data_IF_320227188346
#
_entry.id   IF_320227188346
#
_cell.length_a   1.000
_cell.length_b   1.000
_cell.length_c   1.000
_cell.angle_alpha   90.00
_cell.angle_beta   90.00
_cell.angle_gamma   90.00
#
_symmetry.space_group_name_H-M   'P 1'
#
loop_
_entity.id
_entity.type
_entity.pdbx_description
1 polymer ?
#
# COMPACT_ATOMS: atom_id res chain seq x y z
N UNK A 1 20.29 -11.15 8.81
CA UNK A 1 19.73 -10.28 8.25
C UNK A 1 20.13 -9.23 7.76
N UNK A 2 21.38 -8.87 8.40
CA UNK A 2 21.88 -7.13 8.20
C UNK A 2 22.91 -7.85 6.52
N UNK A 3 23.36 -9.17 6.43
CA UNK A 3 24.16 -9.18 4.90
C UNK A 3 23.45 -10.01 4.28
N UNK A 4 21.78 -9.90 4.52
CA UNK A 4 20.75 -10.59 3.55
C UNK A 4 20.63 -9.27 3.08
N UNK A 5 20.09 -8.29 3.50
CA UNK A 5 19.24 -6.62 2.72
C UNK A 5 20.64 -5.95 1.91
N UNK A 6 21.72 -6.12 2.64
CA UNK A 6 22.91 -6.08 1.98
C UNK A 6 23.25 -6.37 0.21
N UNK A 7 23.21 -8.00 0.15
CA UNK A 7 23.04 -8.64 -0.71
C UNK A 7 22.11 -8.29 -1.45
N UNK A 8 20.46 -8.22 -0.86
CA UNK A 8 19.23 -7.69 -2.20
C UNK A 8 19.83 -6.37 -2.14
N UNK A 9 20.42 -5.30 -1.54
CA UNK A 9 20.02 -4.37 -2.03
C UNK A 9 21.33 -3.98 -3.23
N UNK A 10 22.61 -4.76 -3.17
CA UNK A 10 23.08 -4.95 -4.24
C UNK A 10 22.79 -5.18 -5.44
N UNK A 11 22.39 -6.82 -5.39
CA UNK A 11 21.37 -7.53 -6.40
C UNK A 11 20.55 -6.31 -7.04
N UNK A 12 19.75 -5.29 -6.50
CA UNK A 12 18.49 -4.39 -6.87
C UNK A 12 19.02 -2.89 -7.03
N UNK A 13 20.50 -2.55 -6.93
CA UNK A 13 21.12 -1.77 -7.63
C UNK A 13 20.87 -0.47 -6.92
N UNK A 14 20.32 -0.54 -5.15
CA UNK A 14 20.04 0.42 -4.28
C UNK A 14 21.44 0.33 -3.03
N UNK A 15 21.41 1.62 -2.64
CA UNK A 15 22.42 1.87 -1.59
C UNK A 15 21.85 1.08 -0.09
N UNK A 16 22.96 0.59 0.41
CA UNK A 16 22.32 -0.53 1.73
C UNK A 16 21.39 0.32 2.71
N UNK A 17 20.25 0.09 2.68
CA UNK A 17 19.23 0.57 3.83
C UNK A 17 19.80 0.38 5.11
N UNK A 18 19.35 1.05 6.20
CA UNK A 18 19.55 0.84 7.66
C UNK A 18 18.55 -0.30 7.92
N UNK A 19 18.78 -1.37 9.03
CA UNK A 19 17.95 -2.39 9.39
C UNK A 19 17.94 -2.42 11.15
N UNK A 20 16.43 -1.53 10.82
CA UNK A 20 15.84 -1.96 12.16
C UNK A 20 14.94 -3.30 12.78
N UNK A 21 15.18 -3.51 14.29
CA UNK A 21 14.03 -4.46 14.73
C UNK A 21 13.52 -3.84 15.95
N UNK A 22 12.05 -4.16 15.93
CA UNK A 22 11.55 -3.44 16.80
C UNK A 22 10.56 -4.75 17.12
N UNK A 23 10.12 -4.04 19.00
CA UNK A 23 9.31 -5.44 19.31
C UNK A 23 7.86 -5.30 19.33
N UNK A 24 7.49 -6.35 18.91
CA UNK A 24 6.31 -6.30 18.41
C UNK A 24 6.16 -8.10 18.04
N UNK A 25 4.98 -8.69 18.67
CA UNK A 25 4.47 -9.96 18.37
C UNK A 25 4.37 -10.28 17.15
N UNK A 26 3.71 -9.04 16.20
CA UNK A 26 2.73 -9.67 14.91
C UNK A 26 3.88 -9.54 14.15
N UNK A 27 3.82 -10.64 12.75
CA UNK A 27 4.64 -11.00 12.13
C UNK A 27 4.60 -9.95 11.20
N UNK A 28 5.63 -8.58 10.98
CA UNK A 28 5.29 -7.92 10.42
C UNK A 28 7.14 -7.29 9.87
N UNK A 29 6.81 -6.59 8.48
CA UNK A 29 8.45 -5.67 8.04
C UNK A 29 8.01 -4.41 7.48
N UNK A 30 8.73 -3.35 7.20
CA UNK A 30 7.90 -2.60 6.32
C UNK A 30 9.77 -1.68 5.88
N UNK A 31 9.60 -0.95 4.78
CA UNK A 31 10.11 -0.14 4.13
C UNK A 31 10.15 1.38 4.72
N UNK A 32 10.69 2.22 4.72
CA UNK A 32 10.56 3.83 4.69
C UNK A 32 11.97 4.39 4.17
N UNK A 33 11.82 5.52 3.46
CA UNK A 33 12.94 6.26 3.03
C UNK A 33 12.81 7.14 2.22
N UNK A 34 12.89 7.88 1.66
CA UNK A 34 12.51 8.99 0.52
C UNK A 34 13.42 8.92 -0.64
N UNK A 35 14.87 8.36 -0.28
CA UNK A 35 16.22 8.06 -1.38
C UNK A 35 16.39 6.41 -1.25
N UNK A 36 16.61 5.95 -2.82
CA UNK A 36 17.04 5.02 -3.08
C UNK A 36 18.14 4.63 -2.22
N UNK A 37 18.98 5.32 -1.47
CA UNK A 37 19.99 5.41 -1.11
C UNK A 37 20.32 5.35 0.43
N UNK A 38 19.59 6.21 0.59
CA UNK A 38 18.76 6.10 1.99
C UNK A 38 17.56 6.06 2.58
N UNK A 39 17.65 4.95 3.06
CA UNK A 39 16.32 4.05 3.48
C UNK A 39 16.27 3.43 4.36
N UNK A 40 14.81 2.68 5.43
CA UNK A 40 15.19 1.72 6.66
C UNK A 40 14.28 1.05 6.36
N UNK A 41 14.68 -0.63 6.87
CA UNK A 41 13.88 -1.80 6.83
C UNK A 41 13.91 -1.97 8.12
N UNK A 42 12.74 -2.02 8.50
CA UNK A 42 12.36 -2.36 10.05
C UNK A 42 11.49 -3.37 9.96
N UNK A 43 12.01 -4.34 10.88
CA UNK A 43 11.24 -5.89 11.05
C UNK A 43 11.06 -6.11 12.54
N UNK A 44 9.54 -6.92 12.94
CA UNK A 44 9.27 -6.90 13.89
C UNK A 44 9.77 -8.29 14.85
N UNK A 45 10.03 -8.67 15.97
CA UNK A 45 10.23 -9.50 16.94
C UNK A 45 9.54 -11.10 16.33
N UNK A 46 8.37 -10.08 16.47
CA UNK A 46 7.34 -11.69 15.70
C UNK A 46 7.43 -12.15 14.58
N UNK A 47 8.10 -10.98 13.39
CA UNK A 47 8.75 -12.09 12.37
C UNK A 47 9.95 -12.93 12.10
N UNK A 48 10.58 -12.50 12.81
CA UNK A 48 11.93 -13.22 13.63
C UNK A 48 11.81 -14.47 14.02
N UNK A 49 11.09 -14.46 15.25
CA UNK A 49 10.11 -16.14 15.50
C UNK A 49 9.45 -16.60 15.32
N UNK A 50 8.61 -16.03 13.91
CA UNK A 50 7.47 -16.88 13.34
C UNK A 50 7.65 -17.32 12.17
N UNK A 51 8.23 -16.49 11.25
CA UNK A 51 9.09 -16.89 10.07
C UNK A 51 10.37 -17.89 10.03
N UNK A 52 10.59 -18.80 9.01
CA UNK A 52 11.55 -19.30 8.44
C UNK A 52 12.45 -18.55 8.07
N UNK A 53 14.09 -18.89 8.26
CA UNK A 53 14.79 -17.83 7.27
C UNK A 53 14.67 -17.60 5.76
N UNK A 54 14.35 -18.88 4.58
CA UNK A 54 13.40 -18.90 3.35
C UNK A 54 12.19 -17.66 3.22
N UNK A 55 11.59 -17.47 4.17
CA UNK A 55 10.71 -16.49 4.29
C UNK A 55 11.01 -15.27 4.16
N UNK A 56 11.61 -14.93 5.83
CA UNK A 56 12.23 -14.05 6.19
C UNK A 56 13.26 -13.17 5.58
N UNK A 57 13.94 -13.98 4.78
CA UNK A 57 14.43 -13.54 3.89
C UNK A 57 13.88 -13.18 2.37
N UNK A 58 12.36 -13.02 1.68
CA UNK A 58 11.67 -12.87 0.87
C UNK A 58 10.26 -11.80 1.45
N UNK A 59 10.35 -11.70 2.46
CA UNK A 59 9.83 -10.53 2.56
C UNK A 59 10.40 -9.60 2.94
N UNK A 60 11.94 -9.59 3.54
CA UNK A 60 13.08 -8.66 3.21
C UNK A 60 13.24 -8.14 2.02
N UNK A 61 13.49 -9.09 0.86
CA UNK A 61 13.45 -8.72 -0.75
C UNK A 61 12.37 -8.25 -1.45
N UNK A 62 11.04 -8.19 -0.32
CA UNK A 62 9.50 -7.56 -1.27
C UNK A 62 9.90 -5.68 -0.44
N UNK A 63 10.72 -6.10 0.80
CA UNK A 63 11.01 -4.40 1.55
C UNK A 63 11.90 -4.40 0.53
N UNK A 64 13.27 -4.82 0.53
CA UNK A 64 13.81 -3.80 -0.85
C UNK A 64 13.44 -3.48 -1.77
N UNK A 65 12.82 -4.54 -2.54
CA UNK A 65 12.09 -3.87 -4.03
C UNK A 65 11.01 -2.91 -3.87
N UNK A 66 10.42 -2.57 -2.55
CA UNK A 66 9.66 -0.94 -2.40
C UNK A 66 11.02 -0.37 -2.61
N UNK A 67 11.71 0.15 -1.60
CA UNK A 67 12.65 0.70 -2.31
C UNK A 67 13.55 0.86 -3.49
N UNK A 68 13.94 0.07 -4.01
CA UNK A 68 14.31 0.15 -5.15
C UNK A 68 13.27 -0.11 -6.35
N UNK A 69 12.29 -0.06 -5.85
CA UNK A 69 11.11 0.45 -7.16
C UNK A 69 10.86 2.32 -7.06
N UNK A 70 11.19 2.76 -5.53
CA UNK A 70 11.07 4.07 -5.08
C UNK A 70 9.72 4.25 -4.91
N UNK A 71 8.68 3.51 -4.01
CA UNK A 71 7.63 3.37 -4.38
C UNK A 71 6.79 4.44 -3.35
N UNK A 72 7.59 4.55 -2.22
CA UNK A 72 7.28 5.54 -1.18
C UNK A 72 6.89 7.24 -1.60
N UNK A 73 8.10 7.67 -2.48
CA UNK A 73 7.90 8.86 -3.36
C UNK A 73 6.66 8.79 -4.41
N UNK A 74 6.86 7.82 -5.29
CA UNK A 74 5.82 7.78 -6.41
C UNK A 74 4.78 7.48 -6.19
N UNK A 75 4.14 7.33 -4.97
CA UNK A 75 2.80 7.08 -4.11
C UNK A 75 2.76 8.51 -4.07
N UNK A 76 3.74 9.08 -3.06
CA UNK A 76 3.29 10.78 -2.50
C UNK A 76 3.09 11.85 -3.90
N UNK A 77 4.14 11.41 -4.88
CA UNK A 77 3.78 12.64 -5.84
C UNK A 77 2.45 12.03 -6.65
N UNK A 78 2.04 11.01 -6.83
CA UNK A 78 0.47 10.71 -7.38
C UNK A 78 -0.44 11.38 -6.46
N UNK A 79 -0.33 10.83 -5.27
CA UNK A 79 -1.29 11.54 -4.39
C UNK A 79 -1.76 12.93 -4.78
N UNK A 80 -0.40 13.56 -4.46
CA UNK A 80 -0.42 15.24 -4.62
C UNK A 80 -1.00 16.08 -6.00
N UNK A 81 -0.75 15.44 -7.19
CA UNK A 81 -0.65 15.58 -8.23
C UNK A 81 -2.30 15.60 -8.39
N UNK A 82 -2.82 14.20 -8.20
CA UNK A 82 -4.26 13.98 -8.10
C UNK A 82 -4.97 14.51 -7.01
N UNK A 83 -4.72 14.87 -5.85
CA UNK A 83 -5.31 15.94 -5.11
C UNK A 83 -5.39 16.86 -5.58
N UNK A 84 -4.20 17.80 -6.44
CA UNK A 84 -4.19 19.05 -6.95
C UNK A 84 -5.28 19.27 -8.33
N UNK A 85 -5.54 17.94 -8.67
CA UNK A 85 -6.24 17.74 -9.66
C UNK A 85 -8.20 18.03 -9.11
N UNK A 86 -8.36 17.10 -8.31
CA UNK A 86 -9.72 16.92 -7.84
C UNK A 86 -9.96 18.73 -7.26
N UNK A 87 -8.85 19.20 -6.45
CA UNK A 87 -9.27 20.34 -5.92
C UNK A 87 -9.54 21.64 -6.75
N UNK A 88 -8.70 21.14 -7.70
CA UNK A 88 -8.50 22.80 -9.42
C UNK A 88 -9.90 22.44 -9.75
N UNK A 89 -10.42 20.97 -10.94
CA UNK A 89 -11.63 20.85 -11.15
C UNK A 89 -12.64 20.94 -10.46
N UNK A 90 -12.47 20.56 -9.25
CA UNK A 90 -13.93 21.21 -8.53
C UNK A 90 -14.55 22.55 -8.25
N UNK A 91 -13.14 23.11 -8.27
CA UNK A 91 -13.71 24.84 -8.56
C UNK A 91 -13.82 24.78 -9.74
N UNK A 92 -13.08 24.74 -10.88
CA UNK A 92 -13.54 24.84 -12.61
C UNK A 92 -14.93 24.55 -12.49
N UNK A 93 -15.32 23.79 -12.22
CA UNK A 93 -16.80 23.06 -12.58
C UNK A 93 -17.35 24.09 -11.18
N UNK A 94 -17.70 24.21 -10.06
CA UNK A 94 -18.30 25.28 -9.39
C UNK A 94 -18.41 26.40 -9.66
N UNK A 95 -17.76 27.15 -10.64
CA UNK A 95 -17.33 28.12 -10.98
C UNK A 95 -18.03 28.71 -12.41
N UNK A 96 -18.42 27.31 -12.92
CA UNK A 96 -19.19 27.13 -14.46
C UNK A 96 -20.27 26.86 -14.10
N UNK A 97 -20.61 26.32 -12.68
CA UNK A 97 -21.94 25.83 -12.37
C UNK A 97 -22.89 26.98 -11.84
N UNK A 98 -22.33 27.75 -10.95
CA UNK A 98 -22.42 29.24 -10.43
C UNK A 98 -22.65 30.32 -11.86
N UNK A 99 -21.65 30.43 -12.34
CA UNK A 99 -22.21 31.24 -13.65
C UNK A 99 -23.34 31.21 -14.93
N UNK A 100 -22.72 29.70 -15.37
CA UNK A 100 -24.17 29.27 -16.10
C UNK A 100 -25.45 28.86 -15.43
N UNK A 101 -25.55 28.32 -14.86
CA UNK A 101 -26.87 28.22 -14.27
C UNK A 101 -27.96 28.99 -13.24
N UNK A 102 -26.97 29.84 -12.27
CA UNK A 102 -27.56 30.29 -11.23
C UNK A 102 -27.11 31.99 -11.72
N UNK A 103 -26.72 32.55 -12.88
CA UNK A 103 -26.12 33.38 -13.22
C UNK A 103 -25.91 34.26 -12.39
N UNK A 104 -24.87 34.15 -11.45
CA UNK A 104 -24.23 34.92 -10.47
C UNK A 104 -23.53 36.08 -10.40
N UNK A 105 -24.02 37.28 -10.69
CA UNK A 105 -23.08 38.26 -11.54
C UNK A 105 -22.08 39.31 -10.76
N UNK A 106 -22.17 38.47 -9.25
CA UNK A 106 -20.95 39.53 -8.22
C UNK A 106 -20.51 38.44 -7.49
N UNK A 107 -19.35 37.99 -7.43
CA UNK A 107 -18.89 37.43 -6.32
C UNK A 107 -19.08 35.81 -6.05
N UNK A 108 -18.75 34.81 -5.53
CA UNK A 108 -19.36 33.87 -5.78
C UNK A 108 -20.46 33.53 -4.62
N UNK A 109 -21.64 33.09 -5.56
CA UNK A 109 -22.76 32.40 -4.38
C UNK A 109 -22.66 31.41 -3.90
N UNK A 110 -23.64 30.82 -2.94
CA UNK A 110 -23.90 29.65 -2.27
C UNK A 110 -24.31 28.70 -2.90
N UNK A 111 -24.48 28.65 -4.18
CA UNK A 111 -24.46 27.71 -5.20
C UNK A 111 -22.87 27.03 -5.51
N UNK A 112 -21.84 28.20 -6.18
CA UNK A 112 -20.71 27.83 -5.84
C UNK A 112 -19.54 26.97 -5.17
N UNK A 113 -20.39 27.25 -3.71
CA UNK A 113 -19.94 26.31 -2.34
C UNK A 113 -20.56 25.48 -2.70
N UNK A 114 -21.35 25.15 -2.55
CA UNK A 114 -21.99 23.78 -2.63
C UNK A 114 -21.81 22.38 -3.68
N UNK A 115 -21.63 23.54 -4.63
CA UNK A 115 -21.58 22.61 -6.34
C UNK A 115 -19.70 22.17 -6.16
N UNK A 116 -19.16 23.21 -5.82
CA UNK A 116 -17.80 22.60 -5.35
C UNK A 116 -17.39 21.69 -4.68
N UNK A 117 -18.02 21.78 -3.85
CA UNK A 117 -18.08 20.26 -2.86
C UNK A 117 -18.36 19.46 -2.99
N UNK A 118 -20.30 19.34 -3.58
CA UNK A 118 -19.97 17.78 -4.40
C UNK A 118 -18.95 17.09 -5.63
N UNK A 119 -18.73 17.85 -6.30
CA UNK A 119 -17.86 18.02 -7.48
C UNK A 119 -16.52 17.15 -6.65
N UNK A 120 -16.18 17.74 -5.41
CA UNK A 120 -15.06 17.52 -4.96
C UNK A 120 -14.68 16.24 -4.14
N UNK A 121 -16.47 15.80 -3.93
CA UNK A 121 -16.53 14.29 -3.34
C UNK A 121 -16.65 13.22 -4.25
N UNK A 122 -17.10 13.78 -5.49
CA UNK A 122 -17.13 13.07 -6.77
C UNK A 122 -15.94 12.51 -7.13
N UNK A 123 -15.42 13.43 -7.37
CA UNK A 123 -13.79 13.39 -8.33
C UNK A 123 -13.28 12.92 -7.34
N UNK A 124 -13.35 13.07 -5.73
CA UNK A 124 -12.44 12.66 -4.79
C UNK A 124 -12.48 10.84 -4.54
N UNK A 125 -13.75 10.55 -5.09
CA UNK A 125 -14.32 8.90 -5.22
C UNK A 125 -13.28 8.29 -6.43
N UNK A 126 -13.53 9.22 -7.17
CA UNK A 126 -13.16 9.00 -8.56
C UNK A 126 -11.07 8.48 -8.82
N UNK A 127 -10.56 9.83 -8.00
CA UNK A 127 -9.13 9.77 -7.77
C UNK A 127 -8.47 8.72 -6.88
N UNK A 128 -9.64 8.56 -5.73
CA UNK A 128 -9.01 7.57 -4.85
C UNK A 128 -9.19 5.53 -5.38
N UNK A 129 -9.82 5.67 -6.45
CA UNK A 129 -9.94 4.45 -7.17
C UNK A 129 -8.40 4.02 -7.90
N UNK A 130 -8.26 5.67 -8.27
CA UNK A 130 -7.17 5.59 -9.27
C UNK A 130 -5.50 4.98 -8.29
N UNK A 131 -5.41 5.68 -7.28
CA UNK A 131 -5.15 5.35 -6.22
C UNK A 131 -4.18 4.41 -5.70
N UNK A 132 -5.66 3.96 -5.24
CA UNK A 132 -5.67 2.20 -4.78
C UNK A 132 -5.30 1.26 -6.08
N UNK A 133 -5.60 1.70 -7.46
CA UNK A 133 -5.22 0.72 -8.45
C UNK A 133 -3.67 0.36 -8.10
N UNK A 134 -3.34 2.02 -8.44
CA UNK A 134 -1.81 2.24 -8.20
C UNK A 134 -1.43 1.09 -7.37
N UNK A 135 -1.63 1.38 -6.02
CA UNK A 135 -1.39 0.99 -4.80
C UNK A 135 -1.45 -0.72 -5.05
N UNK A 136 -2.43 -1.56 -5.71
CA UNK A 136 -1.81 -2.51 -6.31
C UNK A 136 -0.52 -2.99 -6.77
N UNK A 137 -0.86 -2.03 -7.88
CA UNK A 137 0.14 -2.50 -8.29
C UNK A 137 1.65 -2.84 -8.32
N UNK A 138 1.79 -1.66 -7.36
CA UNK A 138 3.09 -1.72 -6.76
C UNK A 138 3.63 -2.71 -5.83
N UNK A 139 2.45 -3.27 -5.26
CA UNK A 139 2.78 -5.14 -4.56
C UNK A 139 3.11 -5.93 -5.24
N UNK A 140 2.28 -5.99 -6.73
CA UNK A 140 2.53 -6.93 -7.40
C UNK A 140 3.86 -7.05 -7.99
N UNK A 141 4.50 -5.57 -8.26
CA UNK A 141 5.85 -5.46 -8.74
C UNK A 141 6.92 -5.88 -7.76
N UNK A 142 6.51 -5.44 -6.53
CA UNK A 142 7.33 -5.70 -5.13
C UNK A 142 7.70 -7.28 -4.95
N UNK A 143 6.76 -8.22 -4.77
CA UNK A 143 6.73 -9.87 -5.12
C UNK A 143 7.44 -10.16 -6.22
N UNK A 144 7.22 -9.58 -7.57
CA UNK A 144 7.73 -9.91 -8.28
C UNK A 144 9.47 -9.81 -8.41
N UNK A 145 9.78 -9.01 -7.50
CA UNK A 145 11.30 -8.32 -7.40
C UNK A 145 11.72 -9.21 -6.42
N UNK A 146 10.78 -9.66 -5.00
CA UNK A 146 11.16 -10.38 -4.23
C UNK A 146 11.51 -11.83 -4.93
N UNK A 147 10.71 -12.72 -5.57
CA UNK A 147 10.62 -13.29 -6.48
C UNK A 147 11.77 -13.67 -7.23
N UNK A 148 12.43 -12.58 -8.20
CA UNK A 148 13.50 -12.14 -8.44
C UNK A 148 15.06 -12.11 -8.30
N UNK A 149 14.85 -11.60 -6.63
CA UNK A 149 15.99 -11.77 -5.85
C UNK A 149 15.94 -12.78 -4.91
N UNK A 150 15.23 -13.97 -4.72
CA UNK A 150 15.19 -14.98 -3.96
C UNK A 150 14.54 -16.42 -4.13
N UNK A 151 13.80 -15.97 -5.54
CA UNK A 151 13.10 -16.82 -5.81
C UNK A 151 11.76 -17.13 -5.36
N UNK A 152 10.76 -17.28 -6.57
CA UNK A 152 9.00 -17.27 -6.23
C UNK A 152 9.05 -18.23 -5.07
N UNK A 153 9.50 -19.49 -4.93
CA UNK A 153 8.73 -20.59 -4.37
C UNK A 153 8.95 -19.70 -2.65
N UNK A 154 10.30 -19.00 -2.43
CA UNK A 154 10.50 -18.83 -1.03
C UNK A 154 9.21 -17.21 -1.17
N UNK A 155 8.77 -16.50 -1.81
CA UNK A 155 8.06 -15.32 -1.59
C UNK A 155 6.29 -16.30 -1.41
N UNK A 156 6.43 -16.85 -2.44
CA UNK A 156 4.71 -18.39 -1.86
C UNK A 156 4.95 -18.90 -0.61
N UNK A 157 5.30 -19.15 -0.15
CA UNK A 157 6.13 -19.59 0.96
C UNK A 157 5.69 -18.65 2.59
N UNK A 158 6.14 -17.44 1.93
CA UNK A 158 6.32 -16.27 2.75
C UNK A 158 4.85 -15.68 3.09
N UNK A 159 3.69 -15.75 1.97
CA UNK A 159 2.54 -15.10 1.65
C UNK A 159 1.79 -16.03 1.90
N UNK A 160 1.79 -17.67 2.22
CA UNK A 160 0.97 -18.54 2.88
C UNK A 160 1.38 -18.49 4.58
N UNK A 161 2.52 -18.34 4.61
CA UNK A 161 2.77 -18.12 6.35
C UNK A 161 2.47 -17.06 7.00
N UNK A 162 2.09 -15.63 6.53
CA UNK A 162 1.04 -14.40 6.84
C UNK A 162 -0.50 -14.66 6.63
N UNK A 163 -0.96 -15.52 5.29
CA UNK A 163 -2.18 -16.02 5.55
C UNK A 163 -2.60 -16.41 6.83
N UNK A 164 -1.55 -17.44 7.18
CA UNK A 164 -2.20 -18.53 8.51
C UNK A 164 -1.92 -17.24 9.91
N UNK A 165 -0.85 -16.81 9.92
CA UNK A 165 -1.15 -15.81 10.92
C UNK A 165 -1.90 -14.86 11.20
N UNK A 166 -2.61 -14.38 10.11
CA UNK A 166 -3.81 -13.29 10.38
C UNK A 166 -4.73 -13.94 10.62
N UNK A 167 -5.04 -15.50 10.06
CA UNK A 167 -6.06 -16.50 11.08
C UNK A 167 -5.69 -16.70 12.11
N UNK A 168 -4.70 -16.77 12.63
CA UNK A 168 -4.92 -17.01 14.40
C UNK A 168 -5.01 -15.71 15.07
N UNK A 169 -6.12 -16.15 16.08
CA UNK A 169 -6.46 -14.82 16.39
C UNK A 169 -5.45 -14.46 17.83
N UNK A 170 -5.31 -13.77 18.22
CA UNK A 170 -4.54 -12.68 18.40
C UNK A 170 -5.30 -11.71 19.65
N UNK A 171 -6.67 -11.82 19.40
CA UNK A 171 -7.82 -11.24 20.24
C UNK A 171 -7.75 -11.82 21.69
N UNK A 172 -8.04 -11.31 22.82
CA UNK A 172 -8.52 -11.72 24.06
C UNK A 172 -10.14 -11.80 23.72
N UNK A 173 -11.06 -12.68 23.67
CA UNK A 173 -12.15 -12.88 23.94
C UNK A 173 -12.85 -11.86 24.46
N UNK A 174 -12.43 -11.10 25.08
CA UNK A 174 -13.06 -9.39 25.56
C UNK A 174 -13.68 -8.49 24.54
N UNK A 175 -12.61 -8.40 23.95
CA UNK A 175 -13.16 -7.56 22.38
C UNK A 175 -14.30 -8.08 21.37
N UNK A 176 -14.54 -9.20 21.08
CA UNK A 176 -15.27 -9.62 20.35
C UNK A 176 -16.61 -9.45 20.51
N UNK A 177 -16.99 -9.27 22.19
CA UNK A 177 -18.41 -8.47 22.86
C UNK A 177 -19.00 -7.44 22.13
N UNK A 178 -17.94 -6.68 21.79
CA UNK A 178 -18.16 -5.29 21.32
C UNK A 178 -18.51 -4.79 20.02
N UNK A 179 -18.87 -6.12 19.34
CA UNK A 179 -20.13 -6.27 17.72
C UNK A 179 -19.01 -5.62 16.54
N UNK A 180 -17.79 -5.09 16.77
CA UNK A 180 -16.96 -4.88 15.70
C UNK A 180 -16.96 -5.96 14.79
N UNK A 181 -17.30 -7.21 14.20
CA UNK A 181 -17.65 -8.15 13.57
C UNK A 181 -18.74 -7.85 12.50
N UNK A 182 -18.72 -6.58 12.20
CA UNK A 182 -19.47 -6.33 10.89
C UNK A 182 -18.69 -6.75 9.69
N UNK A 183 -19.18 -7.78 8.82
CA UNK A 183 -18.81 -7.92 7.56
C UNK A 183 -18.54 -7.27 6.78
N UNK A 184 -18.19 -6.37 6.48
CA UNK A 184 -17.99 -5.47 5.11
C UNK A 184 -17.95 -6.63 4.05
N UNK A 185 -19.37 -6.72 3.23
CA UNK A 185 -19.11 -7.33 1.73
C UNK A 185 -17.51 -7.84 1.41
N UNK A 186 -17.15 -8.78 0.62
CA UNK A 186 -16.33 -9.87 0.67
C UNK A 186 -15.43 -8.52 -0.72
N UNK A 187 -16.29 -7.64 -1.33
CA UNK A 187 -16.65 -6.77 -2.42
C UNK A 187 -15.70 -5.21 -2.52
N UNK A 188 -16.90 -4.78 -1.22
CA UNK A 188 -16.63 -3.52 -0.76
C UNK A 188 -15.36 -3.84 0.28
N UNK A 189 -15.06 -4.55 1.07
CA UNK A 189 -14.04 -4.53 1.55
C UNK A 189 -12.48 -4.59 0.64
N UNK A 190 -12.59 -5.69 -0.16
CA UNK A 190 -11.76 -5.27 -1.27
C UNK A 190 -11.46 -4.53 -2.17
N UNK A 191 -12.72 -3.44 -2.17
CA UNK A 191 -12.06 -1.40 -2.79
C UNK A 191 -11.48 -1.08 -2.02
N UNK A 192 -11.11 -0.90 -0.62
CA UNK A 192 -10.79 -0.40 0.35
C UNK A 192 -9.59 -1.18 0.96
N UNK A 193 -9.11 -2.23 0.33
CA UNK A 193 -7.75 -2.77 1.13
C UNK A 193 -6.43 -2.06 0.31
N UNK A 194 -5.74 -2.15 1.06
CA UNK A 194 -4.61 -1.30 0.25
C UNK A 194 -3.45 -2.03 -0.21
N UNK A 195 -3.67 -3.14 0.23
CA UNK A 195 -2.57 -4.71 -0.49
C UNK A 195 -3.59 -5.54 -1.31
N UNK A 196 -3.69 -5.75 -2.03
CA UNK A 196 -4.57 -7.25 -3.14
C UNK A 196 -4.42 -8.07 -1.71
N UNK A 197 -5.48 -9.03 -1.94
CA UNK A 197 -5.78 -10.20 -1.14
C UNK A 197 -4.15 -11.27 -1.59
N UNK A 198 -4.08 -12.08 -0.24
CA UNK A 198 -2.66 -12.74 -0.27
C UNK A 198 -2.93 -14.15 -1.69
N UNK A 199 -4.10 -14.53 -1.90
CA UNK A 199 -4.25 -15.21 -2.54
C UNK A 199 -3.88 -14.72 -4.19
N UNK A 200 -4.52 -13.60 -4.22
CA UNK A 200 -3.80 -12.80 -5.69
C UNK A 200 -2.61 -12.94 -5.86
N UNK A 201 -2.01 -12.63 -5.03
CA UNK A 201 -0.84 -12.54 -5.36
C UNK A 201 0.06 -13.69 -4.89
N UNK A 202 -0.19 -14.55 -4.77
CA UNK A 202 0.42 -16.26 -4.64
C UNK A 202 -0.19 -16.62 -5.87
N UNK A 203 -1.07 -16.11 -6.47
CA UNK A 203 -1.66 -16.86 -7.83
C UNK A 203 -0.86 -16.34 -8.67
N UNK A 204 -0.88 -14.94 -8.84
CA UNK A 204 0.65 -13.69 -9.63
C UNK A 204 1.65 -14.46 -9.92
N UNK A 205 1.90 -15.01 -8.40
CA UNK A 205 3.30 -15.56 -8.49
C UNK A 205 3.89 -17.04 -9.26
N UNK A 206 2.43 -17.47 -8.80
CA UNK A 206 2.79 -19.33 -9.84
C UNK A 206 2.56 -18.92 -11.00
N UNK A 207 2.00 -18.06 -11.54
CA UNK A 207 2.19 -17.77 -13.41
C UNK A 207 2.93 -16.82 -13.43
N UNK A 208 3.85 -16.24 -12.82
CA UNK A 208 5.41 -15.44 -12.83
C UNK A 208 6.31 -17.04 -13.68
N UNK A 209 6.08 -16.85 -14.97
CA UNK A 209 7.67 -17.62 -15.89
C UNK A 209 8.52 -18.34 -15.17
N UNK A 210 9.54 -18.59 -14.89
CA UNK A 210 11.07 -18.94 -14.26
C UNK A 210 11.69 -18.12 -15.05
#
# INVERSE_FOLDING_TARGET
MVNTVARQAKEAGIGMPEVAIYDSPDINAFATGMMRDSSLVAVSTGLLHGMTRDEAEAVLAHEVSHVANGDMVTLALIQGVINTFVFFLSRVIGHIIDRAVFKTERGHGPAYWITTVVAQLVLGILASAIVMWFSRQREYRADAGAAYLEGKQKMIRALERLQKSINEPHLPEQLEAFGISGGMGTGLKRLFMSHPPLDERIAALRNMAD
#
